data_IF_450999945114
#
_entry.id   IF_450999945114
#
_cell.length_a   1.000
_cell.length_b   1.000
_cell.length_c   1.000
_cell.angle_alpha   90.00
_cell.angle_beta   90.00
_cell.angle_gamma   90.00
#
_symmetry.space_group_name_H-M   'P 1'
#
loop_
_entity.id
_entity.type
_entity.pdbx_description
1 polymer ?
#
# COMPACT_ATOMS: atom_id res chain seq x y z
N UNK A 1 8.11 20.74 5.18
CA UNK A 1 7.20 19.46 4.72
C UNK A 1 6.90 18.83 6.63
N UNK A 2 5.80 18.65 7.09
CA UNK A 2 6.07 17.96 8.31
C UNK A 2 5.96 16.97 8.63
N UNK A 3 6.68 16.35 9.57
CA UNK A 3 6.92 14.76 9.42
C UNK A 3 5.48 13.64 9.05
N UNK A 4 4.41 14.21 9.33
CA UNK A 4 2.93 13.56 9.35
C UNK A 4 2.84 13.29 7.92
N UNK A 5 2.94 15.01 7.28
CA UNK A 5 3.06 14.69 5.67
C UNK A 5 4.23 13.46 5.21
N UNK A 6 4.98 13.68 5.51
CA UNK A 6 6.31 13.14 4.48
C UNK A 6 5.83 11.86 4.87
N UNK A 7 5.40 11.20 6.07
CA UNK A 7 4.76 9.88 6.25
C UNK A 7 3.60 9.28 5.03
N UNK A 8 2.74 10.38 5.51
CA UNK A 8 1.08 9.82 4.42
C UNK A 8 1.87 9.73 2.88
N UNK A 9 2.45 11.12 2.31
CA UNK A 9 3.28 11.19 1.16
C UNK A 9 4.21 9.46 0.50
N UNK A 10 5.02 9.64 2.20
CA UNK A 10 6.05 7.90 2.13
C UNK A 10 5.08 6.92 1.50
N UNK A 11 4.05 6.60 2.28
CA UNK A 11 3.13 5.46 2.43
C UNK A 11 2.10 5.70 0.83
N UNK A 12 1.82 6.41 0.07
CA UNK A 12 0.88 6.64 -0.89
C UNK A 12 2.05 6.38 -2.35
N UNK A 13 2.86 6.59 -1.90
CA UNK A 13 3.92 7.26 -3.57
C UNK A 13 4.97 6.53 -3.63
N UNK A 14 5.52 5.83 -1.77
CA UNK A 14 6.92 4.96 -1.97
C UNK A 14 7.70 6.47 -1.24
N UNK A 15 8.77 5.87 -1.63
CA UNK A 15 10.04 6.49 -0.96
C UNK A 15 10.05 8.51 -1.51
N UNK A 16 10.61 8.80 -0.58
CA UNK A 16 9.78 10.32 -0.52
C UNK A 16 11.60 11.30 -1.13
N UNK A 17 11.55 11.90 -2.55
CA UNK A 17 12.59 12.76 -2.79
C UNK A 17 12.92 13.75 -1.48
N UNK A 18 14.24 14.11 -1.34
CA UNK A 18 14.38 14.74 -0.34
C UNK A 18 15.75 15.65 -1.17
N UNK A 19 15.32 17.08 -0.79
CA UNK A 19 16.39 18.19 -1.65
C UNK A 19 17.60 17.92 -0.56
N UNK A 20 18.71 17.97 -1.73
CA UNK A 20 20.49 18.46 -0.79
C UNK A 20 20.30 19.08 -0.32
N UNK A 21 20.94 19.13 1.65
CA UNK A 21 20.40 19.49 2.59
C UNK A 21 19.15 19.86 3.37
N UNK A 22 18.44 18.68 2.56
CA UNK A 22 16.83 19.38 3.44
C UNK A 22 17.10 18.25 4.85
N UNK A 23 16.73 18.70 6.09
CA UNK A 23 16.20 17.62 6.89
C UNK A 23 15.17 16.70 6.43
N UNK A 24 16.03 15.41 7.25
CA UNK A 24 15.14 14.11 6.96
C UNK A 24 14.01 14.22 8.39
N UNK A 25 12.67 13.98 7.91
CA UNK A 25 11.56 13.87 8.88
C UNK A 25 11.84 13.13 9.70
N UNK A 26 11.44 13.35 11.40
CA UNK A 26 11.40 12.37 12.21
C UNK A 26 10.68 10.58 11.68
N UNK A 27 11.23 9.87 12.82
CA UNK A 27 10.66 8.52 11.87
C UNK A 27 11.47 8.05 10.51
N UNK A 28 11.85 8.49 9.46
CA UNK A 28 12.08 8.32 8.72
C UNK A 28 14.13 8.33 8.72
N UNK A 29 14.49 7.51 7.62
CA UNK A 29 15.94 7.80 7.19
C UNK A 29 16.00 8.10 5.94
N UNK A 30 17.21 8.68 5.87
CA UNK A 30 17.77 9.52 3.93
C UNK A 30 18.84 8.02 3.99
N UNK A 31 18.63 8.18 2.37
CA UNK A 31 19.20 6.90 1.47
C UNK A 31 19.04 7.45 0.02
N UNK A 32 20.37 7.96 -0.01
CA UNK A 32 20.64 8.49 -1.77
C UNK A 32 19.79 9.56 -2.17
N UNK A 33 19.30 10.41 -1.21
CA UNK A 33 18.59 11.49 -1.30
C UNK A 33 16.52 10.88 -1.29
N UNK A 34 16.98 9.64 -0.88
CA UNK A 34 15.38 9.34 -0.39
C UNK A 34 14.92 9.77 1.12
N UNK A 35 14.17 9.70 1.38
CA UNK A 35 13.30 9.49 2.76
C UNK A 35 12.27 8.43 2.39
N UNK A 36 12.94 7.49 3.58
CA UNK A 36 11.97 6.09 3.61
C UNK A 36 11.54 5.92 5.52
N UNK A 37 10.15 5.60 5.22
CA UNK A 37 9.52 5.66 6.86
C UNK A 37 10.59 4.04 7.50
N UNK A 38 11.15 4.71 8.69
CA UNK A 38 11.28 3.51 9.73
C UNK A 38 10.27 3.20 10.41
N UNK A 39 10.36 1.91 10.60
CA UNK A 39 9.67 0.81 11.90
C UNK A 39 9.89 1.12 13.32
N UNK A 40 9.14 0.94 14.19
CA UNK A 40 9.98 1.45 15.26
C UNK A 40 10.25 0.15 16.16
N UNK A 41 10.89 0.06 16.72
CA UNK A 41 11.44 -1.09 17.50
C UNK A 41 10.33 -2.53 18.14
N UNK A 42 10.39 -3.21 17.69
CA UNK A 42 9.25 -4.48 18.30
C UNK A 42 8.28 -3.87 17.71
N UNK A 43 8.11 -3.48 16.15
CA UNK A 43 7.36 -3.55 15.51
C UNK A 43 7.57 -4.85 14.08
N UNK A 44 7.25 -5.63 14.38
CA UNK A 44 7.33 -6.68 12.99
C UNK A 44 5.89 -7.22 12.74
N UNK A 45 5.98 -7.68 11.62
CA UNK A 45 4.71 -8.19 10.84
C UNK A 45 4.48 -9.84 11.62
N UNK A 46 5.33 -10.25 12.20
CA UNK A 46 4.98 -11.55 13.16
C UNK A 46 3.93 -10.91 14.30
N UNK A 47 3.44 -9.87 14.86
CA UNK A 47 3.45 -9.50 15.98
C UNK A 47 1.35 -9.55 15.41
N UNK A 48 1.39 -9.79 13.81
CA UNK A 48 0.07 -9.93 13.28
C UNK A 48 -0.33 -11.20 13.25
N UNK A 49 0.59 -11.75 13.28
CA UNK A 49 0.69 -13.59 13.42
C UNK A 49 -0.32 -14.02 14.59
N UNK A 50 1.09 -13.44 15.74
CA UNK A 50 0.84 -13.69 17.29
C UNK A 50 -1.05 -13.20 17.66
N UNK A 51 -1.47 -12.38 17.24
CA UNK A 51 -2.16 -11.13 17.86
C UNK A 51 -3.90 -12.01 16.75
N UNK A 52 -3.34 -12.99 15.60
CA UNK A 52 -4.37 -12.96 14.60
C UNK A 52 -4.95 -12.04 14.11
N UNK A 53 -4.20 -11.15 13.82
CA UNK A 53 -4.80 -10.26 13.02
C UNK A 53 -4.71 -10.61 11.72
N UNK A 54 -5.63 -10.67 10.46
CA UNK A 54 -5.51 -10.18 9.06
C UNK A 54 -4.87 -8.79 8.40
N UNK A 55 -3.71 -9.03 8.01
CA UNK A 55 -3.20 -8.43 7.37
C UNK A 55 -4.12 -7.91 5.74
N UNK A 56 -3.54 -6.80 5.53
CA UNK A 56 -4.57 -6.04 4.09
C UNK A 56 -4.02 -7.27 3.02
N UNK A 57 -4.73 -8.27 2.58
CA UNK A 57 -4.70 -8.85 1.29
C UNK A 57 -3.89 -8.94 0.33
N UNK A 58 -2.74 -9.33 0.22
CA UNK A 58 -1.98 -9.39 -1.17
C UNK A 58 -2.16 -10.45 -1.89
N UNK A 59 -2.73 -9.93 -3.19
CA UNK A 59 -2.54 -10.59 -4.35
C UNK A 59 -1.47 -11.36 -4.88
N UNK A 60 -1.94 -12.87 -4.56
CA UNK A 60 -1.05 -13.95 -4.77
C UNK A 60 0.84 -13.25 -3.84
N UNK A 61 0.65 -13.30 -2.94
CA UNK A 61 2.00 -13.03 -1.92
C UNK A 61 2.70 -14.09 -2.03
N UNK A 62 2.59 -15.61 -2.17
CA UNK A 62 3.90 -16.13 -2.09
C UNK A 62 4.85 -16.05 -3.53
N UNK A 63 3.64 -15.58 -4.80
CA UNK A 63 4.32 -15.41 -6.01
C UNK A 63 5.33 -14.42 -6.23
N UNK A 64 4.49 -13.06 -5.37
CA UNK A 64 5.44 -11.89 -5.38
C UNK A 64 6.58 -12.25 -4.46
N UNK A 65 6.77 -13.39 -3.88
CA UNK A 65 7.62 -13.74 -2.33
C UNK A 65 8.87 -14.01 -3.25
N UNK A 66 8.59 -14.82 -4.24
CA UNK A 66 9.32 -15.60 -4.54
C UNK A 66 9.92 -15.05 -5.72
N UNK A 67 9.31 -13.84 -6.24
CA UNK A 67 9.90 -13.35 -7.75
C UNK A 67 10.78 -11.95 -7.02
N UNK A 68 10.28 -11.20 -5.87
CA UNK A 68 11.32 -10.62 -5.46
C UNK A 68 12.76 -11.43 -4.60
N UNK A 69 12.75 -12.92 -4.20
CA UNK A 69 13.91 -13.63 -3.94
C UNK A 69 14.46 -13.74 -5.53
N UNK A 70 14.20 -14.30 -6.33
CA UNK A 70 15.20 -14.37 -7.67
C UNK A 70 15.29 -12.73 -7.71
N UNK A 71 14.56 -11.38 -7.99
CA UNK A 71 15.53 -10.52 -7.84
C UNK A 71 16.43 -9.84 -7.04
N UNK A 72 16.92 -10.60 -5.37
CA UNK A 72 17.86 -10.44 -4.68
C UNK A 72 19.03 -11.48 -4.92
N UNK A 73 18.40 -12.56 -5.60
CA UNK A 73 19.56 -13.63 -6.59
C UNK A 73 20.20 -12.97 -7.78
N UNK A 74 19.77 -12.36 -8.44
CA UNK A 74 20.14 -11.81 -9.55
C UNK A 74 21.03 -10.29 -9.63
N UNK A 75 20.55 -9.45 -8.25
CA UNK A 75 21.08 -8.11 -8.11
C UNK A 75 21.85 -8.28 -7.04
N UNK A 76 22.24 -9.10 -5.75
CA UNK A 76 22.82 -9.41 -4.94
C UNK A 76 23.62 -10.43 -5.08
N UNK A 77 24.93 -9.55 -6.12
CA UNK A 77 26.24 -10.44 -6.21
C UNK A 77 27.20 -10.68 -5.24
N UNK A 78 27.50 -9.91 -4.55
CA UNK A 78 28.74 -9.85 -3.60
C UNK A 78 28.06 -10.18 -2.30
N UNK A 79 27.61 -10.86 -1.94
CA UNK A 79 27.18 -11.15 -0.36
C UNK A 79 28.10 -11.35 0.76
N UNK A 80 28.87 -10.46 0.87
CA UNK A 80 30.03 -9.50 1.71
C UNK A 80 29.43 -8.15 1.70
N UNK A 81 28.47 -7.76 1.14
CA UNK A 81 28.04 -5.99 0.75
C UNK A 81 26.70 -6.12 1.02
N UNK A 82 26.37 -5.05 1.40
CA UNK A 82 24.72 -5.12 1.44
C UNK A 82 23.99 -5.03 0.44
N UNK A 83 22.66 -5.60 0.62
CA UNK A 83 22.19 -5.68 -0.69
C UNK A 83 21.84 -4.67 -1.53
N UNK A 84 21.27 -3.83 -0.77
CA UNK A 84 21.05 -2.37 -1.74
C UNK A 84 22.19 -1.71 -1.92
N UNK A 85 22.27 -0.90 -3.49
CA UNK A 85 21.25 -1.04 -4.36
C UNK A 85 21.70 -2.38 -4.89
N UNK A 86 23.09 -3.10 -4.43
CA UNK A 86 23.17 -4.18 -5.65
C UNK A 86 23.71 -4.07 -6.85
N UNK A 87 23.81 -4.77 -7.41
CA UNK A 87 24.11 -5.07 -9.09
C UNK A 87 22.34 -4.70 -9.96
N UNK A 88 22.52 -4.33 -10.72
CA UNK A 88 21.67 -4.23 -12.16
C UNK A 88 21.84 -5.47 -12.84
N UNK A 89 20.49 -6.44 -12.88
CA UNK A 89 20.20 -7.16 -13.69
C UNK A 89 19.10 -7.27 -14.93
N UNK A 90 19.34 -7.97 -15.88
CA UNK A 90 18.56 -8.22 -17.03
C UNK A 90 17.12 -9.03 -16.38
N UNK A 91 15.56 -8.11 -16.71
CA UNK A 91 14.10 -8.68 -16.53
C UNK A 91 13.81 -10.00 -17.41
N UNK A 92 15.05 -10.53 -18.32
CA UNK A 92 14.87 -11.76 -18.54
C UNK A 92 15.37 -12.99 -17.45
N UNK A 93 16.80 -12.38 -17.28
CA UNK A 93 17.87 -13.07 -16.22
C UNK A 93 16.79 -13.58 -14.44
N UNK A 94 15.85 -12.24 -14.28
CA UNK A 94 15.04 -13.03 -12.87
C UNK A 94 14.30 -13.53 -13.54
N UNK A 95 13.46 -13.63 -14.06
CA UNK A 95 12.47 -14.61 -15.45
C UNK A 95 12.95 -16.45 -14.90
N UNK A 96 13.50 -16.23 -15.98
CA UNK A 96 14.82 -17.38 -15.60
C UNK A 96 14.89 -18.06 -14.49
N UNK A 97 15.61 -17.08 -13.62
CA UNK A 97 15.80 -17.22 -12.20
C UNK A 97 14.48 -17.85 -11.21
N UNK A 98 13.30 -16.90 -11.43
CA UNK A 98 12.04 -17.56 -10.88
C UNK A 98 11.19 -18.72 -12.07
N UNK A 99 11.72 -19.19 -12.90
CA UNK A 99 11.28 -20.15 -13.93
C UNK A 99 11.63 -21.52 -13.30
N UNK A 100 12.86 -21.19 -12.63
CA UNK A 100 14.19 -22.44 -11.93
C UNK A 100 13.59 -22.57 -10.75
N UNK A 101 13.04 -21.76 -10.12
CA UNK A 101 12.36 -21.86 -8.84
C UNK A 101 11.77 -22.32 -8.01
N UNK A 102 10.42 -22.37 -9.50
CA UNK A 102 9.40 -22.74 -9.10
C UNK A 102 9.45 -24.12 -10.19
N UNK A 103 10.52 -24.54 -10.56
CA UNK A 103 10.24 -25.79 -11.72
C UNK A 103 9.52 -26.03 -12.49
N UNK A 104 8.41 -24.84 -13.24
CA UNK A 104 7.56 -24.61 -13.92
C UNK A 104 7.63 -23.43 -15.31
N UNK A 105 7.43 -23.94 -16.71
CA UNK A 105 7.96 -23.35 -17.69
C UNK A 105 6.85 -22.67 -18.55
N UNK A 106 5.36 -22.95 -17.93
CA UNK A 106 4.38 -22.44 -18.69
C UNK A 106 4.39 -20.77 -18.43
N UNK A 107 4.16 -19.84 -20.29
CA UNK A 107 3.79 -18.79 -20.78
C UNK A 107 2.87 -17.69 -19.24
N UNK A 108 1.84 -18.33 -18.63
CA UNK A 108 1.14 -17.61 -17.55
C UNK A 108 2.02 -17.65 -17.04
N UNK A 109 3.13 -18.52 -16.34
CA UNK A 109 3.84 -18.00 -15.07
C UNK A 109 4.80 -16.84 -15.24
N UNK A 110 5.28 -16.48 -16.55
CA UNK A 110 5.74 -15.27 -17.46
C UNK A 110 4.86 -14.05 -17.10
N UNK A 111 3.76 -14.21 -17.42
CA UNK A 111 2.72 -12.86 -17.54
C UNK A 111 2.90 -12.39 -15.69
N UNK A 112 2.51 -13.57 -14.83
CA UNK A 112 2.33 -13.21 -13.50
C UNK A 112 3.66 -13.01 -12.84
N UNK A 113 4.55 -13.55 -13.10
CA UNK A 113 6.16 -12.94 -12.81
C UNK A 113 6.30 -11.70 -13.30
N UNK A 114 6.18 -11.02 -14.53
CA UNK A 114 6.14 -9.51 -15.07
C UNK A 114 5.08 -8.54 -13.72
N UNK A 115 3.87 -9.47 -13.63
CA UNK A 115 3.01 -8.24 -12.70
C UNK A 115 3.31 -7.99 -11.98
N UNK A 116 4.27 -9.34 -10.69
CA UNK A 116 4.92 -9.43 -9.83
C UNK A 116 5.89 -7.97 -9.32
N UNK A 117 6.58 -8.32 -10.35
CA UNK A 117 8.11 -7.21 -10.86
C UNK A 117 6.97 -5.82 -10.55
N UNK A 118 6.25 -5.48 -11.93
CA UNK A 118 5.38 -4.41 -11.33
C UNK A 118 5.15 -3.89 -9.89
N UNK A 119 4.10 -5.00 -9.08
CA UNK A 119 3.89 -4.40 -7.66
C UNK A 119 4.92 -4.35 -6.59
N UNK A 120 5.92 -5.03 -6.90
CA UNK A 120 7.37 -4.63 -6.32
C UNK A 120 8.16 -2.99 -6.83
N UNK A 121 8.31 -3.11 -7.89
CA UNK A 121 8.07 -1.91 -8.09
C UNK A 121 7.79 -0.31 -7.67
N UNK A 122 6.28 -0.51 -7.56
CA UNK A 122 5.24 0.40 -7.19
C UNK A 122 5.42 0.02 -5.68
N UNK A 123 5.54 -0.45 -5.27
CA UNK A 123 6.31 -1.20 -3.29
C UNK A 123 7.38 -0.64 -2.99
N UNK A 124 8.60 0.05 -3.96
CA UNK A 124 9.65 0.31 -4.26
C UNK A 124 10.93 -0.99 -3.46
N UNK A 125 10.48 -2.09 -3.34
CA UNK A 125 10.95 -2.90 -3.31
C UNK A 125 12.33 -3.43 -4.64
N UNK A 126 11.84 -3.16 -5.80
CA UNK A 126 12.59 -3.24 -6.60
C UNK A 126 12.35 -1.67 -7.41
N UNK A 127 13.49 -1.48 -8.58
CA UNK A 127 13.57 -0.29 -9.34
C UNK A 127 13.53 -0.93 -10.93
N UNK A 128 12.06 -0.92 -11.52
CA UNK A 128 12.34 -1.20 -12.84
C UNK A 128 12.74 0.00 -13.72
N UNK A 129 13.71 -0.33 -14.89
CA UNK A 129 14.06 1.09 -15.97
C UNK A 129 14.67 0.22 -17.23
N UNK A 130 13.86 0.31 -18.41
CA UNK A 130 14.66 0.02 -19.99
C UNK A 130 14.98 -1.82 -19.82
N UNK A 131 14.07 -2.47 -19.36
CA UNK A 131 14.22 -3.74 -19.20
C UNK A 131 15.20 -4.49 -18.30
N UNK A 132 15.51 -3.65 -17.65
CA UNK A 132 16.88 -3.80 -15.89
C UNK A 132 15.92 -3.70 -15.11
N UNK A 133 16.14 -4.43 -13.69
CA UNK A 133 15.80 -4.30 -12.84
C UNK A 133 17.30 -4.31 -11.40
N UNK A 134 16.97 -3.28 -10.94
CA UNK A 134 18.16 -3.62 -9.12
C UNK A 134 17.06 -3.48 -7.99
N UNK A 135 17.49 -3.63 -6.67
CA UNK A 135 17.44 -3.70 -5.51
C UNK A 135 16.49 -2.25 -5.18
N UNK A 136 15.34 -1.89 -4.81
CA UNK A 136 15.00 -0.93 -4.38
C UNK A 136 15.14 -0.30 -2.64
N UNK A 137 14.90 0.92 -2.72
CA UNK A 137 15.59 1.44 -1.40
C UNK A 137 14.95 0.53 0.20
N UNK A 138 13.52 0.00 -0.10
CA UNK A 138 13.05 -0.66 1.01
C UNK A 138 14.20 -1.31 1.22
N UNK A 139 14.70 -2.47 0.32
CA UNK A 139 15.68 -3.52 0.55
C UNK A 139 16.71 -2.58 1.68
N UNK A 140 17.12 -1.52 1.49
CA UNK A 140 17.73 -1.22 2.23
C UNK A 140 17.42 -0.73 4.29
N UNK A 141 16.01 -0.93 4.17
CA UNK A 141 15.56 -1.23 5.26
C UNK A 141 15.47 -2.79 5.88
N UNK A 142 15.90 -3.40 5.58
CA UNK A 142 16.39 -4.23 6.46
C UNK A 142 17.10 -4.76 7.38
N UNK A 143 16.66 -5.20 8.36
CA UNK A 143 17.94 -5.52 10.19
C UNK A 143 19.15 -6.27 9.52
N UNK A 144 19.93 -5.47 10.10
CA UNK A 144 21.91 -6.05 9.63
C UNK A 144 21.68 -7.43 10.27
N UNK A 145 21.02 -7.81 11.45
CA UNK A 145 20.85 -8.91 11.78
C UNK A 145 19.63 -9.74 10.99
N UNK A 146 19.22 -9.35 10.40
CA UNK A 146 18.87 -10.70 9.08
C UNK A 146 19.65 -11.12 8.10
N UNK A 147 20.65 -10.50 7.76
CA UNK A 147 21.47 -10.99 6.52
C UNK A 147 22.32 -12.30 6.99
N UNK A 148 22.20 -13.04 7.67
CA UNK A 148 22.77 -14.19 7.94
C UNK A 148 21.52 -15.11 7.40
N UNK A 149 20.11 -14.85 7.52
CA UNK A 149 19.40 -15.87 7.17
C UNK A 149 19.37 -15.69 5.33
N UNK A 150 19.39 -14.32 5.32
CA UNK A 150 18.92 -13.69 3.75
C UNK A 150 20.05 -13.87 3.30
N UNK A 151 21.69 -14.52 3.47
CA UNK A 151 22.76 -14.77 2.88
C UNK A 151 22.88 -16.51 2.44
N UNK A 152 22.01 -17.57 3.79
CA UNK A 152 21.50 -18.73 3.58
C UNK A 152 20.76 -18.80 2.62
N UNK A 153 19.31 -17.95 2.13
CA UNK A 153 18.69 -18.60 1.59
C UNK A 153 18.89 -18.04 -0.41
N UNK A 154 19.73 -16.98 0.01
CA UNK A 154 20.63 -17.19 -1.57
C UNK A 154 21.53 -18.05 -2.05
N UNK A 155 22.15 -18.38 -1.00
CA UNK A 155 23.15 -19.72 -1.46
C UNK A 155 21.80 -20.99 -1.79
N UNK A 156 21.09 -20.91 -1.22
CA UNK A 156 20.32 -22.12 -1.24
C UNK A 156 19.34 -21.98 -2.67
N UNK A 157 19.15 -20.81 -3.04
CA UNK A 157 18.23 -20.54 -4.13
C UNK A 157 18.58 -21.23 -5.75
N UNK A 158 18.44 -21.23 -6.78
CA UNK A 158 18.94 -21.88 -8.08
C UNK A 158 19.91 -20.39 -8.29
N UNK A 159 20.92 -20.86 -9.59
CA UNK A 159 21.63 -20.13 -9.81
C UNK A 159 21.06 -19.97 -10.91
N UNK A 160 21.27 -17.94 -11.61
CA UNK A 160 21.02 -17.84 -12.71
C UNK A 160 21.45 -18.37 -13.41
N UNK A 161 20.92 -19.04 -15.00
CA UNK A 161 21.51 -19.38 -16.71
C UNK A 161 21.86 -17.81 -16.75
N UNK A 162 23.40 -17.59 -16.91
CA UNK A 162 24.11 -16.75 -18.13
C UNK A 162 23.30 -16.79 -19.35
N UNK A 163 22.06 -16.27 -19.59
CA UNK A 163 21.66 -16.40 -20.50
C UNK A 163 22.37 -15.17 -21.31
N UNK A 164 22.94 -15.64 -22.92
CA UNK A 164 23.39 -14.71 -23.81
C UNK A 164 22.46 -13.85 -24.04
N UNK A 165 22.33 -12.25 -23.58
CA UNK A 165 21.75 -11.25 -24.12
C UNK A 165 20.66 -11.29 -25.29
N UNK A 166 19.93 -11.83 -25.32
CA UNK A 166 18.82 -11.42 -26.78
C UNK A 166 17.77 -10.06 -25.35
N UNK A 167 18.28 -9.17 -26.39
CA UNK A 167 17.39 -7.97 -25.82
C UNK A 167 15.83 -8.36 -26.54
N UNK A 168 15.21 -8.76 -26.24
CA UNK A 168 13.52 -8.96 -25.99
C UNK A 168 13.07 -7.44 -25.81
N UNK A 169 13.28 -6.57 -27.16
CA UNK A 169 12.26 -5.24 -26.71
C UNK A 169 10.40 -5.82 -27.18
N UNK A 170 10.36 -6.43 -26.28
CA UNK A 170 8.45 -6.22 -25.84
C UNK A 170 7.87 -5.35 -25.77
N UNK A 171 7.33 -4.98 -27.24
CA UNK A 171 6.48 -3.90 -26.95
C UNK A 171 5.91 -3.06 -25.62
N UNK A 172 5.33 -3.68 -24.94
CA UNK A 172 4.65 -3.92 -23.76
C UNK A 172 4.82 -3.89 -22.10
N UNK A 173 6.73 -3.34 -22.58
CA UNK A 173 6.84 -3.07 -21.72
C UNK A 173 7.60 -2.15 -21.18
N UNK A 174 7.14 -0.88 -22.52
CA UNK A 174 7.70 0.78 -22.38
C UNK A 174 6.46 1.50 -22.74
N UNK A 175 5.83 1.99 -21.74
CA UNK A 175 4.25 2.74 -21.58
C UNK A 175 4.78 3.43 -19.57
N UNK A 176 5.65 4.38 -19.43
CA UNK A 176 5.44 5.01 -18.44
C UNK A 176 6.69 5.69 -18.13
N UNK A 177 7.63 5.99 -19.22
CA UNK A 177 9.03 7.10 -18.61
C UNK A 177 8.42 8.19 -19.55
N UNK A 178 8.81 9.36 -19.31
CA UNK A 178 8.88 10.61 -20.60
C UNK A 178 10.45 10.79 -20.55
N UNK A 179 11.32 10.98 -21.84
CA UNK A 179 12.13 11.28 -21.98
C UNK A 179 12.71 12.08 -21.07
N UNK A 180 13.33 12.24 -19.67
CA UNK A 180 14.89 13.01 -19.19
C UNK A 180 14.62 12.41 -17.62
N UNK A 181 15.72 11.19 -17.62
CA UNK A 181 16.47 10.32 -16.55
C UNK A 181 17.53 9.86 -16.96
N UNK A 182 18.73 10.14 -17.61
CA UNK A 182 19.84 9.51 -17.24
C UNK A 182 20.77 10.60 -16.43
N UNK A 183 20.21 10.84 -15.33
CA UNK A 183 21.04 10.96 -14.16
C UNK A 183 20.46 10.02 -12.97
N UNK A 184 20.57 8.56 -13.30
CA UNK A 184 20.89 7.53 -12.03
C UNK A 184 22.15 7.67 -11.76
N UNK A 185 22.42 8.83 -10.97
CA UNK A 185 23.23 8.85 -10.05
C UNK A 185 23.81 7.64 -8.85
N UNK A 186 24.89 7.15 -8.67
CA UNK A 186 24.76 5.40 -8.24
C UNK A 186 24.66 6.13 -6.77
N UNK A 187 23.31 5.30 -5.89
CA UNK A 187 23.33 5.75 -4.66
C UNK A 187 24.51 5.10 -3.79
N UNK A 188 24.98 5.73 -3.37
CA UNK A 188 25.98 5.59 -1.92
C UNK A 188 25.10 4.58 -0.79
N UNK A 189 25.69 3.63 -0.62
CA UNK A 189 25.35 2.63 0.49
C UNK A 189 25.59 3.14 1.96
N UNK A 190 24.95 4.50 2.34
CA UNK A 190 24.53 4.85 3.28
C UNK A 190 23.72 3.73 4.16
N UNK A 191 24.75 3.57 5.72
CA UNK A 191 24.86 2.62 6.84
C UNK A 191 23.76 3.64 7.61
N UNK A 192 22.93 2.25 7.44
CA UNK A 192 21.94 3.23 9.04
C UNK A 192 22.73 3.48 10.10
N UNK A 193 23.02 4.47 10.30
CA UNK A 193 23.51 5.29 11.58
C UNK A 193 22.49 5.85 12.23
N UNK A 194 21.52 5.78 13.10
CA UNK A 194 21.07 6.73 14.16
C UNK A 194 19.98 6.83 14.05
N UNK A 195 19.02 6.10 13.92
CA UNK A 195 17.16 6.24 14.14
C UNK A 195 16.90 6.52 15.01
N UNK A 196 17.14 7.06 15.75
CA UNK A 196 16.60 7.42 17.31
C UNK A 196 14.94 6.48 17.23
N UNK A 197 14.93 5.73 18.05
CA UNK A 197 13.65 5.46 18.36
C UNK A 197 12.62 6.28 17.80
N UNK A 198 11.38 6.70 16.77
CA UNK A 198 10.64 7.73 16.51
C UNK A 198 9.56 8.05 18.23
N UNK A 199 9.38 7.08 18.82
CA UNK A 199 8.64 6.74 19.78
C UNK A 199 9.06 6.48 21.23
N UNK A 200 10.42 6.49 21.69
CA UNK A 200 11.14 6.60 22.97
C UNK A 200 10.73 7.51 23.62
N UNK A 201 10.19 8.58 23.55
CA UNK A 201 9.57 9.70 24.34
C UNK A 201 8.34 9.30 24.95
N UNK A 202 7.43 8.63 23.79
CA UNK A 202 6.34 8.17 24.65
C UNK A 202 6.07 6.73 25.51
N UNK A 203 7.07 6.21 25.05
CA UNK A 203 7.16 4.44 25.37
C UNK A 203 7.99 4.13 26.73
N UNK A 204 9.13 5.28 27.03
CA UNK A 204 9.92 4.94 28.21
C UNK A 204 9.42 5.47 29.76
N UNK A 205 7.53 6.39 29.35
CA UNK A 205 6.71 6.14 30.76
C UNK A 205 6.43 4.42 30.79
N UNK A 206 6.70 3.70 30.03
CA UNK A 206 5.65 1.96 30.02
C UNK A 206 7.13 1.20 30.59
N UNK A 207 6.74 -0.05 31.51
CA UNK A 207 7.52 -0.85 31.52
C UNK A 207 7.46 -1.90 30.16
N UNK A 208 7.99 -2.73 30.14
CA UNK A 208 8.55 -3.43 28.64
C UNK A 208 7.08 -4.31 28.65
N UNK A 209 6.59 -4.92 29.01
CA UNK A 209 5.12 -5.18 29.11
C UNK A 209 4.08 -4.15 28.00
N UNK A 210 3.89 -3.57 29.07
CA UNK A 210 2.76 -2.47 28.41
C UNK A 210 3.61 -1.61 26.89
N UNK A 211 4.57 -1.40 26.96
CA UNK A 211 5.46 -1.15 25.81
C UNK A 211 5.35 -2.41 24.77
N UNK A 212 5.43 -3.18 24.84
CA UNK A 212 4.85 -4.17 23.93
C UNK A 212 3.54 -4.50 23.54
N UNK A 213 2.64 -4.19 24.35
CA UNK A 213 0.99 -4.32 24.19
C UNK A 213 0.39 -2.67 24.15
N UNK A 214 0.99 -2.35 23.18
CA UNK A 214 1.11 -0.43 22.83
C UNK A 214 1.78 -0.69 21.53
N UNK A 215 2.76 -1.61 21.41
CA UNK A 215 3.24 -1.96 20.36
C UNK A 215 3.31 -2.45 19.10
N UNK A 216 2.07 -3.70 19.74
CA UNK A 216 1.34 -4.72 19.10
C UNK A 216 0.15 -4.46 18.92
N UNK A 217 -0.52 -2.94 19.46
CA UNK A 217 -2.24 -2.38 19.29
C UNK A 217 -1.42 -1.39 17.76
N UNK A 218 -0.44 -0.95 17.47
CA UNK A 218 -0.08 0.00 16.97
C UNK A 218 0.07 -0.47 15.87
N UNK A 219 0.76 -1.80 16.03
CA UNK A 219 0.40 -2.61 14.59
C UNK A 219 -0.66 -3.06 13.77
N UNK A 220 -1.47 -3.49 14.70
CA UNK A 220 -2.57 -3.78 14.62
C UNK A 220 -3.71 -2.95 13.67
N UNK A 221 -3.46 -1.00 14.32
CA UNK A 221 -4.11 -0.29 13.81
C UNK A 221 -3.85 0.22 12.48
N UNK A 222 -2.62 0.38 12.03
CA UNK A 222 -1.69 0.31 10.78
C UNK A 222 -2.09 -0.49 9.87
N UNK A 223 -2.04 -1.58 10.34
CA UNK A 223 -1.99 -2.98 9.15
C UNK A 223 -3.35 -4.26 9.33
N UNK A 224 -4.11 -3.82 9.91
CA UNK A 224 -5.16 -4.75 10.14
C UNK A 224 -6.10 -4.31 8.12
N UNK A 225 -6.22 -5.25 7.30
CA UNK A 225 -7.26 -5.19 7.26
C UNK A 225 -9.34 -4.96 7.26
N UNK A 226 -9.43 -5.60 8.60
CA UNK A 226 -10.41 -4.82 9.24
C UNK A 226 -10.49 -4.26 10.34
N UNK A 227 -11.05 -3.66 11.36
CA UNK A 227 -11.20 -2.82 12.28
C UNK A 227 -10.90 -3.85 13.51
N UNK A 228 -10.17 -3.72 14.36
CA UNK A 228 -9.75 -4.58 15.64
C UNK A 228 -10.40 -4.55 16.52
N UNK A 229 -10.75 -5.68 17.05
CA UNK A 229 -11.94 -5.54 18.74
C UNK A 229 -10.79 -5.10 19.76
N UNK A 230 -11.75 -4.31 20.93
CA UNK A 230 -11.25 -3.62 21.89
C UNK A 230 -10.67 -4.46 22.81
N UNK A 231 -11.50 -5.49 23.00
CA UNK A 231 -11.37 -6.55 23.92
C UNK A 231 -10.13 -7.57 23.80
N UNK A 232 -9.29 -7.37 22.42
CA UNK A 232 -7.91 -8.12 22.06
C UNK A 232 -6.44 -7.14 22.14
N UNK A 233 -7.27 -5.69 22.73
CA UNK A 233 -5.96 -5.12 22.96
C UNK A 233 -6.33 -4.13 24.36
N UNK A 234 -5.30 -4.57 25.04
CA UNK A 234 -5.20 -4.09 26.42
C UNK A 234 -5.42 -2.51 26.08
N UNK A 235 -4.11 -1.94 25.19
CA UNK A 235 -3.95 -1.02 25.42
C UNK A 235 -4.90 -0.03 24.57
N UNK A 236 -5.91 -0.57 23.79
CA UNK A 236 -6.89 -0.14 23.31
C UNK A 236 -8.25 0.38 24.19
N UNK A 237 -8.30 -0.55 25.46
CA UNK A 237 -9.27 -0.16 26.67
C UNK A 237 -8.83 1.16 27.52
N UNK A 238 -7.70 0.76 27.63
CA UNK A 238 -7.01 1.53 28.87
C UNK A 238 -7.15 3.44 28.24
N UNK A 239 -7.39 3.65 28.59
CA UNK A 239 -7.70 5.74 28.27
C UNK A 239 -6.06 6.16 28.38
N UNK A 240 -4.91 5.65 28.92
CA UNK A 240 -3.74 5.92 29.26
C UNK A 240 -2.95 5.70 28.17
N UNK A 241 -2.64 4.65 27.97
CA UNK A 241 -1.76 3.80 26.56
C UNK A 241 -2.42 4.02 25.09
N UNK A 242 -4.07 4.11 25.12
CA UNK A 242 -4.75 4.39 23.80
C UNK A 242 -4.42 6.14 23.62
N UNK A 243 -4.02 6.59 24.34
CA UNK A 243 -3.96 8.30 24.15
C UNK A 243 -2.47 8.65 23.34
N UNK A 244 -1.74 7.48 23.98
CA UNK A 244 -0.21 7.36 23.59
C UNK A 244 0.15 6.68 22.28
N UNK A 245 -1.42 5.28 21.72
CA UNK A 245 -1.29 5.09 20.37
C UNK A 245 -2.26 6.33 19.49
N UNK A 246 -2.75 6.96 20.14
CA UNK A 246 -3.32 8.83 19.42
C UNK A 246 -2.22 9.50 19.11
N UNK A 247 -1.06 9.25 19.60
CA UNK A 247 -0.03 10.30 19.95
C UNK A 247 0.67 10.02 18.24
N UNK A 248 1.06 8.74 18.61
CA UNK A 248 1.85 7.80 17.57
C UNK A 248 1.57 8.01 16.57
N UNK A 249 0.23 7.46 16.26
CA UNK A 249 -0.91 7.71 14.77
C UNK A 249 -0.36 9.00 14.05
N UNK A 250 -0.65 9.65 15.29
CA UNK A 250 -0.82 11.68 14.87
C UNK A 250 1.03 11.61 14.09
N UNK A 251 1.81 11.37 14.92
CA UNK A 251 2.98 11.20 14.34
C UNK A 251 3.22 11.31 12.95
N UNK A 252 2.53 9.64 12.32
CA UNK A 252 2.70 9.55 11.01
C UNK A 252 1.38 9.97 10.37
N UNK A 253 0.56 11.03 10.78
CA UNK A 253 -0.36 11.89 10.25
C UNK A 253 -1.69 11.11 10.08
N UNK A 254 -2.11 10.38 10.75
CA UNK A 254 -2.80 8.97 10.74
C UNK A 254 -4.30 9.39 12.33
N UNK A 255 -5.05 9.03 12.25
CA UNK A 255 -5.93 9.01 13.36
C UNK A 255 -6.40 8.19 13.99
N UNK A 256 -7.02 7.84 15.24
CA UNK A 256 -7.71 6.58 15.49
C UNK A 256 -9.19 6.87 15.28
N UNK A 257 -9.62 5.69 15.12
CA UNK A 257 -10.89 6.20 14.42
C UNK A 257 -11.47 4.41 15.42
N UNK A 258 -12.86 4.98 16.05
CA UNK A 258 -13.29 4.21 16.93
C UNK A 258 -14.56 3.96 15.32
N UNK A 259 -15.49 2.58 15.74
CA UNK A 259 -16.40 1.67 15.62
C UNK A 259 -16.53 1.13 15.93
N UNK A 260 -17.76 1.57 16.96
CA UNK A 260 -18.56 0.86 17.70
C UNK A 260 -17.68 0.43 18.91
N UNK A 261 -17.29 -0.99 18.93
CA UNK A 261 -16.13 -1.63 20.33
C UNK A 261 -15.06 -2.09 19.46
N UNK A 262 -15.06 -1.62 17.74
CA UNK A 262 -14.11 -1.62 17.08
C UNK A 262 -13.20 -0.74 16.84
N UNK A 263 -12.15 -1.13 16.61
CA UNK A 263 -11.11 -0.07 16.02
C UNK A 263 -9.80 0.03 14.89
N UNK A 264 -9.76 1.08 14.42
CA UNK A 264 -8.77 1.45 13.22
C UNK A 264 -7.84 2.55 13.11
N UNK A 265 -6.90 2.90 12.05
CA UNK A 265 -6.77 4.18 11.97
C UNK A 265 -6.89 4.37 10.68
N UNK A 266 -7.13 6.13 10.38
CA UNK A 266 -6.96 6.46 9.31
C UNK A 266 -6.06 7.66 8.86
N UNK A 267 -6.08 8.28 7.83
CA UNK A 267 -5.62 9.59 7.42
C UNK A 267 -6.20 10.88 8.13
N UNK A 268 -5.37 11.57 8.71
CA UNK A 268 -6.31 13.09 9.21
C UNK A 268 -6.52 13.46 7.78
N UNK A 269 -7.64 14.63 8.10
CA UNK A 269 -8.00 14.80 7.08
C UNK A 269 -7.77 15.88 6.50
N UNK A 270 -6.63 17.02 7.03
CA UNK A 270 -5.98 18.10 6.66
C UNK A 270 -4.69 17.24 6.00
N UNK A 271 -4.29 15.90 6.23
CA UNK A 271 -3.15 15.88 6.13
C UNK A 271 -3.32 14.86 4.28
N UNK A 272 -4.76 14.46 3.89
CA UNK A 272 -4.82 13.65 3.45
C UNK A 272 -5.37 14.80 2.22
N UNK A 273 -6.19 15.77 2.67
CA UNK A 273 -6.17 16.77 1.58
C UNK A 273 -4.88 17.24 1.27
N UNK A 274 -3.98 17.04 1.80
CA UNK A 274 -2.44 17.60 1.07
C UNK A 274 -1.55 16.90 0.60
N UNK A 275 -1.76 15.74 0.81
CA UNK A 275 -1.37 14.56 -0.08
C UNK A 275 -1.40 14.15 -0.97
N UNK A 276 -3.04 14.22 -1.96
CA UNK A 276 -3.55 14.15 -2.74
C UNK A 276 -3.94 12.67 -3.07
N UNK A 277 -4.10 12.47 -4.21
CA UNK A 277 -4.56 10.94 -4.51
C UNK A 277 -3.66 10.82 -5.65
N UNK A 278 -3.02 9.44 -5.48
CA UNK A 278 -2.12 8.28 -6.52
C UNK A 278 -2.83 7.65 -7.76
N UNK A 279 -4.19 7.69 -7.43
CA UNK A 279 -5.25 7.29 -8.81
C UNK A 279 -5.29 7.99 -9.59
N UNK A 280 -5.27 7.02 -10.90
CA UNK A 280 -5.53 7.65 -12.27
C UNK A 280 -6.93 8.04 -12.36
N UNK A 281 -7.36 8.51 -13.73
CA UNK A 281 -9.01 9.14 -14.24
C UNK A 281 -9.56 8.39 -14.07
N UNK A 282 -8.77 6.80 -15.17
CA UNK A 282 -9.31 5.68 -15.21
C UNK A 282 -9.97 4.84 -13.95
N UNK A 283 -9.05 4.79 -13.25
CA UNK A 283 -9.44 4.04 -11.67
C UNK A 283 -10.23 5.18 -10.87
N UNK A 284 -10.68 6.22 -10.92
CA UNK A 284 -11.26 6.91 -10.21
C UNK A 284 -12.56 6.97 -10.76
N UNK A 285 -12.61 6.66 -12.13
CA UNK A 285 -14.09 6.49 -12.96
C UNK A 285 -14.64 5.70 -12.47
N UNK A 286 -14.11 3.94 -12.55
CA UNK A 286 -14.09 2.69 -12.14
C UNK A 286 -14.64 2.86 -10.51
N UNK A 287 -13.65 3.14 -9.86
CA UNK A 287 -14.18 3.35 -8.35
C UNK A 287 -15.56 3.79 -7.94
N UNK A 288 -15.57 4.96 -8.55
CA UNK A 288 -16.73 5.79 -8.68
C UNK A 288 -18.43 4.78 -9.57
N UNK A 289 -17.85 4.45 -10.28
CA UNK A 289 -19.32 3.55 -10.90
C UNK A 289 -19.33 2.09 -9.45
N UNK A 290 -18.33 1.51 -9.41
CA UNK A 290 -18.50 0.76 -8.42
C UNK A 290 -19.25 1.06 -6.52
N UNK A 291 -18.77 2.49 -6.65
CA UNK A 291 -19.35 2.68 -5.49
C UNK A 291 -20.94 3.22 -5.58
N UNK A 292 -21.27 3.87 -7.19
CA UNK A 292 -22.71 4.16 -7.58
C UNK A 292 -23.65 2.96 -6.91
N UNK A 293 -22.83 1.94 -7.79
CA UNK A 293 -24.18 1.03 -8.34
C UNK A 293 -23.95 -0.43 -6.63
N UNK A 294 -22.70 0.02 -5.73
CA UNK A 294 -23.22 -0.62 -4.16
C UNK A 294 -23.39 0.22 -3.48
N UNK A 295 -23.21 1.22 -3.19
CA UNK A 295 -23.73 1.83 -1.97
C UNK A 295 -24.83 3.17 -2.37
N UNK A 296 -24.57 3.94 -3.39
CA UNK A 296 -25.48 5.00 -3.64
C UNK A 296 -26.96 4.80 -3.80
N UNK A 297 -26.86 3.68 -5.28
CA UNK A 297 -28.26 2.94 -5.28
C UNK A 297 -28.98 2.23 -4.03
N UNK A 298 -28.00 1.07 -3.66
CA UNK A 298 -28.56 0.55 -2.20
C UNK A 298 -29.20 1.62 -1.14
N UNK A 299 -28.38 2.13 -1.03
CA UNK A 299 -28.55 3.34 -0.05
C UNK A 299 -30.01 4.19 -0.38
N UNK A 300 -29.81 4.51 -1.34
CA UNK A 300 -31.18 5.43 -1.79
C UNK A 300 -32.55 4.62 -1.58
N UNK A 301 -32.34 3.13 -1.84
CA UNK A 301 -33.39 2.48 -1.71
C UNK A 301 -33.89 1.71 -0.54
N UNK A 302 -32.89 2.19 0.46
CA UNK A 302 -33.47 2.18 2.17
C UNK A 302 -32.58 0.53 2.00
N UNK A 303 -31.53 -0.28 1.59
CA UNK A 303 -30.82 -1.51 1.84
C UNK A 303 -30.12 -1.28 2.23
N UNK A 304 -29.39 -0.19 2.34
CA UNK A 304 -28.21 0.44 3.09
C UNK A 304 -27.77 1.00 4.37
N UNK A 305 -27.48 0.97 5.17
CA UNK A 305 -27.50 1.82 6.28
C UNK A 305 -26.88 3.54 5.72
N UNK A 306 -27.24 4.21 6.45
CA UNK A 306 -26.48 5.55 5.99
C UNK A 306 -25.17 6.07 5.96
N UNK A 307 -24.24 4.99 7.56
CA UNK A 307 -23.21 5.34 7.77
C UNK A 307 -22.41 3.88 7.20
N UNK A 308 -22.82 2.98 6.86
CA UNK A 308 -22.34 1.70 6.29
C UNK A 308 -21.70 1.80 4.74
N UNK A 309 -20.48 2.10 4.96
CA UNK A 309 -19.37 1.89 3.63
C UNK A 309 -19.48 -0.05 3.03
N UNK A 310 -19.86 -0.27 3.50
CA UNK A 310 -19.57 -2.22 3.36
C UNK A 310 -21.13 -2.37 2.63
N UNK A 311 -20.88 -2.60 1.37
CA UNK A 311 -21.97 -3.08 1.29
C UNK A 311 -22.08 -4.77 0.58
N UNK A 312 -23.16 -5.35 0.84
CA UNK A 312 -23.86 -6.96 0.41
C UNK A 312 -23.70 -6.85 -1.16
N UNK A 313 -24.07 -5.68 -1.92
CA UNK A 313 -24.48 -5.34 -3.36
C UNK A 313 -23.33 -5.59 -3.92
N UNK A 314 -22.99 -6.60 -4.74
CA UNK A 314 -21.86 -6.15 -5.68
C UNK A 314 -22.03 -5.73 -6.76
N UNK A 315 -21.45 -5.43 -7.88
CA UNK A 315 -21.67 -4.59 -8.96
C UNK A 315 -21.00 -5.22 -9.87
N UNK A 316 -21.65 -6.27 -10.69
CA UNK A 316 -21.35 -7.54 -11.63
C UNK A 316 -20.11 -6.69 -12.65
N UNK A 317 -19.42 -7.01 -13.08
CA UNK A 317 -18.58 -6.59 -14.52
C UNK A 317 -19.19 -6.09 -15.76
N UNK A 318 -20.45 -7.10 -15.91
CA UNK A 318 -21.37 -6.52 -17.26
C UNK A 318 -21.67 -5.19 -16.91
N UNK A 319 -22.11 -4.85 -16.11
CA UNK A 319 -22.76 -3.63 -15.43
C UNK A 319 -21.94 -2.79 -15.65
N UNK A 320 -20.47 -2.74 -14.98
CA UNK A 320 -19.21 -1.83 -15.15
C UNK A 320 -19.37 -1.14 -16.98
N UNK A 321 -19.32 -2.48 -17.61
CA UNK A 321 -18.90 -2.20 -19.19
C UNK A 321 -20.14 -1.84 -19.73
N UNK A 322 -21.22 -1.64 -19.42
CA UNK A 322 -22.39 -1.05 -19.98
C UNK A 322 -22.48 0.14 -19.51
N UNK A 323 -21.79 1.20 -18.31
CA UNK A 323 -21.98 2.44 -17.50
C UNK A 323 -20.21 2.74 -18.01
N UNK A 324 -19.22 2.00 -18.53
CA UNK A 324 -17.86 2.87 -18.59
C UNK A 324 -17.91 3.26 -20.15
N UNK A 325 -17.13 4.54 -20.52
CA UNK A 325 -16.33 4.71 -21.63
C UNK A 325 -14.96 4.41 -21.87
N UNK A 326 -14.81 3.54 -20.64
CA UNK A 326 -13.36 2.95 -21.16
C UNK A 326 -12.99 1.67 -21.80
N UNK A 327 -12.42 1.34 -22.29
CA UNK A 327 -11.61 -0.10 -23.07
C UNK A 327 -12.13 -0.96 -22.06
N UNK A 328 -11.71 -2.11 -22.75
CA UNK A 328 -12.01 -3.17 -21.67
C UNK A 328 -10.86 -3.16 -21.17
N UNK A 329 -9.46 -3.75 -21.85
CA UNK A 329 -8.85 -3.63 -21.45
C UNK A 329 -8.19 -3.10 -19.97
N UNK A 330 -8.68 -1.59 -19.93
CA UNK A 330 -7.90 -0.32 -19.02
C UNK A 330 -9.05 -1.12 -17.98
N UNK A 331 -10.18 -0.93 -18.11
CA UNK A 331 -11.24 -1.23 -17.27
C UNK A 331 -10.84 -2.43 -16.15
N UNK A 332 -10.18 -3.43 -17.01
CA UNK A 332 -9.86 -4.44 -15.97
C UNK A 332 -8.70 -4.20 -15.33
N UNK A 333 -7.48 -3.17 -15.77
CA UNK A 333 -6.38 -2.85 -15.26
C UNK A 333 -6.55 -2.00 -14.47
N UNK A 334 -8.05 -0.79 -14.07
CA UNK A 334 -8.16 -0.21 -13.06
C UNK A 334 -8.83 -1.26 -12.27
N UNK A 335 -9.63 -1.85 -12.41
CA UNK A 335 -10.16 -2.88 -11.78
C UNK A 335 -9.21 -3.74 -10.77
N UNK A 336 -7.84 -4.24 -11.36
CA UNK A 336 -6.69 -4.53 -11.13
C UNK A 336 -6.34 -3.99 -9.73
N UNK A 337 -5.91 -2.92 -9.95
CA UNK A 337 -5.75 -1.69 -9.78
C UNK A 337 -5.79 -1.45 -8.11
N UNK A 338 -7.13 -1.07 -8.06
CA UNK A 338 -8.06 -0.41 -7.41
C UNK A 338 -8.33 -1.87 -6.04
N UNK A 339 -8.54 -3.03 -6.47
CA UNK A 339 -8.41 -4.24 -5.73
C UNK A 339 -6.93 -4.56 -4.89
N UNK A 340 -5.79 -4.16 -5.98
CA UNK A 340 -4.74 -3.80 -4.95
C UNK A 340 -4.34 -3.07 -4.25
N UNK A 341 -4.67 -1.94 -4.15
CA UNK A 341 -5.27 -0.85 -3.24
C UNK A 341 -6.02 -1.08 -1.89
N UNK A 342 -6.63 -2.13 -1.98
CA UNK A 342 -7.67 -2.45 -0.67
C UNK A 342 -9.06 -1.74 -1.27
N UNK A 343 -8.86 -0.95 -2.28
CA UNK A 343 -10.15 0.15 -2.42
C UNK A 343 -11.24 -0.27 -2.60
N UNK A 344 -11.40 -1.72 -3.82
CA UNK A 344 -12.07 -2.61 -4.13
C UNK A 344 -11.87 -4.48 -3.52
N UNK A 345 -13.04 -5.24 -2.87
CA UNK A 345 -12.95 -6.30 -3.05
C UNK A 345 -13.88 -7.12 -4.28
N UNK A 346 -13.36 -7.95 -4.26
CA UNK A 346 -13.81 -9.12 -5.41
C UNK A 346 -14.58 -10.07 -4.87
N UNK A 347 -16.30 -9.88 -5.13
CA UNK A 347 -17.38 -11.10 -4.44
C UNK A 347 -17.47 -12.09 -5.60
N UNK A 348 -17.18 -13.32 -5.34
CA UNK A 348 -16.90 -14.49 -5.91
C UNK A 348 -18.78 -14.88 -6.20
N UNK A 349 -18.74 -15.24 -7.87
CA UNK A 349 -20.59 -15.35 -7.96
C UNK A 349 -20.37 -17.23 -7.23
N UNK A 350 -21.87 -16.49 -6.49
CA UNK A 350 -22.01 -17.69 -5.91
C UNK A 350 -24.05 -18.13 -6.49
N UNK A 351 -24.78 -18.21 -5.35
CA UNK A 351 -26.04 -18.09 -6.00
C UNK A 351 -26.66 -16.94 -6.64
N UNK A 352 -25.53 -16.08 -5.98
CA UNK A 352 -25.84 -14.02 -6.46
C UNK A 352 -24.57 -14.34 -7.81
N UNK A 353 -25.22 -13.12 -8.56
CA UNK A 353 -23.87 -12.45 -9.50
C UNK A 353 -22.63 -11.99 -8.89
N UNK A 354 -21.81 -13.00 -8.72
CA UNK A 354 -20.35 -12.40 -8.52
C UNK A 354 -19.75 -10.52 -9.05
N UNK A 355 -18.88 -9.72 -8.57
CA UNK A 355 -19.15 -8.41 -9.09
C UNK A 355 -17.77 -7.93 -7.92
N UNK A 356 -17.93 -6.23 -7.59
CA UNK A 356 -16.99 -5.83 -7.21
C UNK A 356 -17.87 -4.95 -6.00
N UNK A 357 -17.10 -4.75 -4.58
CA UNK A 357 -17.58 -4.11 -3.50
C UNK A 357 -16.54 -3.63 -3.05
N UNK A 358 -16.95 -2.23 -2.30
CA UNK A 358 -15.58 -1.45 -1.22
C UNK A 358 -15.05 -2.06 -0.50
N UNK A 359 -13.68 -2.58 -0.74
CA UNK A 359 -12.91 -2.78 -0.21
C UNK A 359 -12.38 -2.46 1.33
N UNK A 360 -11.70 -2.86 2.20
CA UNK A 360 -10.97 -3.06 3.41
C UNK A 360 -10.59 -1.13 4.02
N UNK A 361 -10.33 -0.39 2.84
CA UNK A 361 -9.97 1.03 2.75
C UNK A 361 -10.89 1.87 3.58
N UNK A 362 -12.21 1.37 3.35
CA UNK A 362 -13.11 2.18 3.05
C UNK A 362 -13.45 2.48 5.09
N UNK A 363 -13.01 1.14 5.10
CA UNK A 363 -13.15 1.49 7.53
C UNK A 363 -12.45 2.52 7.55
N UNK A 364 -11.35 2.62 6.88
CA UNK A 364 -9.94 3.62 7.35
C UNK A 364 -10.51 5.08 7.30
N UNK A 365 -11.58 5.73 6.63
CA UNK A 365 -12.08 6.91 6.44
C UNK A 365 -12.72 7.75 7.46
N UNK A 366 -12.27 8.90 8.03
CA UNK A 366 -12.69 9.39 8.86
C UNK A 366 -14.58 9.84 9.01
N UNK A 367 -14.66 10.03 10.35
CA UNK A 367 -16.12 10.41 9.80
C UNK A 367 -16.84 11.45 8.83
N UNK A 368 -15.87 12.32 8.97
CA UNK A 368 -16.05 14.01 8.06
C UNK A 368 -15.26 13.67 6.53
N UNK A 369 -14.26 12.44 6.78
CA UNK A 369 -13.94 12.04 5.05
C UNK A 369 -15.21 11.27 4.53
N UNK A 370 -16.14 10.23 5.32
CA UNK A 370 -17.18 9.50 4.52
C UNK A 370 -18.47 10.22 4.12
N UNK A 371 -18.90 11.27 4.97
CA UNK A 371 -19.52 12.44 4.74
C UNK A 371 -19.46 13.03 3.47
N UNK A 372 -17.95 13.90 3.82
CA UNK A 372 -17.51 14.27 2.07
C UNK A 372 -18.06 13.15 0.90
N UNK A 373 -17.69 12.53 1.07
CA UNK A 373 -17.79 10.91 0.25
C UNK A 373 -19.18 10.66 -0.35
N UNK A 374 -19.61 10.84 0.71
CA UNK A 374 -21.27 10.49 0.37
C UNK A 374 -22.25 11.86 -0.42
N UNK A 375 -21.63 13.34 0.25
CA UNK A 375 -21.89 14.28 -0.43
C UNK A 375 -21.61 13.88 -1.86
N UNK A 376 -20.67 14.05 -2.29
CA UNK A 376 -20.04 13.20 -3.61
C UNK A 376 -20.42 12.56 -4.55
N UNK A 377 -21.09 11.15 -3.69
CA UNK A 377 -21.72 10.06 -4.36
C UNK A 377 -23.10 10.73 -4.67
N UNK A 378 -24.06 11.85 -4.01
CA UNK A 378 -25.22 12.11 -4.25
C UNK A 378 -24.94 13.29 -5.44
N UNK A 379 -24.09 14.18 -5.48
CA UNK A 379 -23.90 14.50 -6.77
C UNK A 379 -23.77 14.11 -8.14
N UNK A 380 -22.94 12.87 -7.85
CA UNK A 380 -22.64 12.36 -9.27
C UNK A 380 -23.79 11.21 -9.61
N UNK A 381 -24.63 10.47 -8.92
CA UNK A 381 -25.18 9.61 -8.85
C UNK A 381 -26.93 10.82 -9.69
N UNK A 382 -26.97 11.52 -8.47
CA UNK A 382 -28.51 12.45 -8.73
C UNK A 382 -27.99 13.61 -8.72
N UNK A 383 -27.30 14.04 -9.94
CA UNK A 383 -26.79 15.62 -9.34
C UNK A 383 -28.27 17.09 -10.00
N UNK A 384 -29.40 16.68 -10.57
CA UNK A 384 -30.69 16.93 -10.13
C UNK A 384 -31.71 17.12 -9.51
N UNK A 385 -31.31 16.32 -8.34
CA UNK A 385 -32.25 15.91 -7.09
C UNK A 385 -32.01 17.32 -6.11
N UNK A 386 -33.42 16.82 -4.94
CA UNK A 386 -32.88 18.33 -4.41
C UNK A 386 -32.29 18.11 -3.40
N UNK A 387 -31.81 16.97 -3.11
CA UNK A 387 -30.84 16.36 -1.99
C UNK A 387 -29.50 17.18 -2.59
N UNK A 388 -29.22 16.85 -3.51
CA UNK A 388 -27.86 17.35 -4.68
C UNK A 388 -28.09 19.34 -4.88
N UNK A 389 -29.16 19.55 -4.96
CA UNK A 389 -29.45 21.08 -4.24
C UNK A 389 -29.19 21.30 -2.92
N UNK A 390 -29.41 20.88 -2.22
CA UNK A 390 -29.26 21.32 -0.60
C UNK A 390 -27.68 20.92 -0.28
N UNK A 391 -27.19 19.90 -0.77
CA UNK A 391 -25.56 19.91 -0.58
C UNK A 391 -24.59 20.62 -1.13
N UNK A 392 -25.38 21.36 -2.40
CA UNK A 392 -24.53 22.55 -3.13
C UNK A 392 -24.66 23.93 -2.24
N UNK A 393 -26.11 24.26 -1.68
CA UNK A 393 -26.54 25.23 -1.01
C UNK A 393 -25.38 25.12 0.47
N UNK A 394 -25.03 23.90 0.85
CA UNK A 394 -24.78 24.26 2.03
C UNK A 394 -22.95 24.22 2.14
N UNK A 395 -22.20 23.78 0.71
CA UNK A 395 -21.37 24.09 0.77
C UNK A 395 -20.45 25.84 0.17
N UNK A 396 -21.98 26.51 -0.31
CA UNK A 396 -21.82 27.94 -0.29
C UNK A 396 -21.80 28.69 0.83
N UNK A 397 -22.62 27.78 1.74
CA UNK A 397 -22.90 28.69 3.13
C UNK A 397 -21.75 28.64 3.73
N UNK A 398 -20.80 27.65 3.49
CA UNK A 398 -19.56 27.50 4.46
C UNK A 398 -18.21 27.72 3.64
N UNK A 399 -18.21 28.22 2.69
CA UNK A 399 -16.81 29.04 2.20
C UNK A 399 -17.28 30.36 2.49
N UNK A 400 -18.23 31.24 2.99
CA UNK A 400 -18.08 32.34 3.49
C UNK A 400 -17.88 32.47 4.94
#
# INVERSE_FOLDING_TARGET
MTAAHAHAAARAAGPLPLAEGAATPAGMVRLAGLAVPVWPDGVTPSLLEEYQVSPPPVERSGETRRVLAACLKCCWSDLSADPWPGATAPVERVLDTYRALIGRTDDVMRNWAVGALRRLHDSAWVVMADGFVRLGPRCATWPVESYGQLKELMRRLPEPERGELTVLRDADLVEAAGPDDQSLAQPHAGRIDGARAEFDDLLDAFDERRRAEVVAAFMALEFAAEPVQESRFAALRDPAPRRVLAEMLARRGRTLIQQRERWTSGYDDAVAAKTGTALGESERAVLTLVLIHSVAIPRAEGLLPEDSWLSPHATPVDELRRHTQLPIGELEAALRVLRHAGLLAQVKAGEEAGGYVPGPQFHRLTQAARRRLQEELILAAGPHTPLAAAVRAQRKTGDE
#
